data_IF_529572205048
#
_entry.id   IF_529572205048
#
_cell.length_a   1.000
_cell.length_b   1.000
_cell.length_c   1.000
_cell.angle_alpha   90.00
_cell.angle_beta   90.00
_cell.angle_gamma   90.00
#
_symmetry.space_group_name_H-M   'P 1'
#
loop_
_entity.id
_entity.type
_entity.pdbx_description
1 polymer ?
#
# COMPACT_ATOMS: atom_id res chain seq x y z
N UNK A 1 21.46 -18.45 -3.68
CA UNK A 1 21.30 -17.89 -3.23
C UNK A 1 20.50 -16.92 -2.85
N UNK A 2 19.15 -16.94 -3.10
CA UNK A 2 17.76 -16.51 -3.25
C UNK A 2 17.07 -16.69 -2.20
N UNK A 3 16.92 -17.97 -1.44
CA UNK A 3 15.94 -18.41 -0.43
C UNK A 3 16.33 -17.80 0.58
N UNK A 4 17.84 -17.18 1.47
CA UNK A 4 18.06 -17.11 2.46
C UNK A 4 17.51 -15.35 2.62
N UNK A 5 17.61 -15.12 1.64
CA UNK A 5 16.87 -13.16 2.08
C UNK A 5 15.63 -13.23 2.06
N UNK A 6 14.96 -14.01 1.09
CA UNK A 6 13.40 -14.54 2.01
C UNK A 6 12.45 -14.44 2.80
N UNK A 7 13.42 -15.52 3.34
CA UNK A 7 13.14 -15.50 4.81
C UNK A 7 13.47 -14.62 5.26
N UNK A 8 14.34 -14.36 5.58
CA UNK A 8 14.98 -12.92 5.97
C UNK A 8 13.98 -12.15 6.32
N UNK A 9 13.50 -11.85 5.03
CA UNK A 9 12.34 -10.52 4.99
C UNK A 9 10.54 -11.08 5.59
N UNK A 10 10.61 -12.03 5.08
CA UNK A 10 9.21 -12.96 5.81
C UNK A 10 9.26 -13.18 6.79
N UNK A 11 10.59 -13.26 7.53
CA UNK A 11 10.66 -12.49 9.55
C UNK A 11 10.40 -11.25 10.15
N UNK A 12 11.04 -10.75 8.93
CA UNK A 12 10.82 -9.46 9.50
C UNK A 12 9.67 -8.68 9.27
N UNK A 13 8.74 -9.69 8.47
CA UNK A 13 7.11 -9.27 8.65
C UNK A 13 6.82 -9.41 9.73
N UNK A 14 6.58 -10.96 10.25
CA UNK A 14 6.50 -11.53 11.53
C UNK A 14 6.77 -11.07 12.43
N UNK A 15 7.92 -10.42 12.54
CA UNK A 15 8.46 -9.35 13.69
C UNK A 15 7.83 -8.53 13.94
N UNK A 16 7.75 -7.71 13.39
CA UNK A 16 6.72 -6.46 12.74
C UNK A 16 5.49 -6.82 13.41
N UNK A 17 4.63 -7.93 13.42
CA UNK A 17 3.12 -7.87 13.38
C UNK A 17 3.46 -8.25 15.01
N UNK A 18 4.26 -8.95 15.29
CA UNK A 18 4.28 -8.93 17.05
C UNK A 18 5.41 -7.90 17.61
N UNK A 19 5.55 -7.14 17.05
CA UNK A 19 6.02 -5.92 17.66
C UNK A 19 5.02 -5.23 18.07
N UNK A 20 3.85 -4.95 16.79
CA UNK A 20 2.58 -4.27 17.07
C UNK A 20 1.48 -4.88 18.22
N UNK A 21 2.06 -6.46 18.26
CA UNK A 21 1.11 -6.85 19.05
C UNK A 21 1.22 -7.00 20.68
N UNK A 22 2.57 -6.98 20.96
CA UNK A 22 3.07 -6.45 22.33
C UNK A 22 3.13 -4.65 22.29
N UNK A 23 3.28 -3.88 21.92
CA UNK A 23 2.91 -2.57 21.53
C UNK A 23 1.62 -2.23 22.28
N UNK A 24 0.26 -2.93 21.85
CA UNK A 24 -0.55 -2.65 22.16
C UNK A 24 -0.99 -3.51 23.46
N UNK A 25 0.08 -4.27 23.78
CA UNK A 25 -0.33 -5.10 24.98
C UNK A 25 0.22 -4.21 26.52
N UNK A 26 1.07 -3.65 25.86
CA UNK A 26 1.74 -2.99 27.49
C UNK A 26 1.37 -1.27 27.52
N UNK A 27 0.67 -0.81 26.58
CA UNK A 27 -0.46 0.67 26.80
C UNK A 27 0.59 1.15 27.08
N UNK A 28 1.54 2.05 26.47
CA UNK A 28 2.21 3.05 26.85
C UNK A 28 1.91 4.45 27.05
N UNK A 29 1.82 4.89 28.22
CA UNK A 29 1.37 6.46 28.39
C UNK A 29 2.05 6.95 27.79
N UNK A 30 3.08 7.28 26.94
CA UNK A 30 3.82 8.58 26.47
C UNK A 30 3.27 8.37 24.80
N UNK A 31 2.10 8.60 24.60
CA UNK A 31 1.98 8.87 22.47
C UNK A 31 1.67 7.53 22.10
N UNK A 32 0.21 6.41 22.06
CA UNK A 32 0.10 5.77 21.33
C UNK A 32 -0.53 6.03 20.30
N UNK A 33 -0.48 5.21 19.13
CA UNK A 33 -1.22 5.27 17.87
C UNK A 33 -2.45 4.93 17.90
N UNK A 34 -3.63 5.90 17.12
CA UNK A 34 -4.80 5.62 17.63
C UNK A 34 -5.29 3.61 17.29
N UNK A 35 -6.12 3.78 18.05
CA UNK A 35 -6.90 1.94 17.88
C UNK A 35 -6.87 1.87 16.11
N UNK A 36 -7.51 2.80 15.57
CA UNK A 36 -7.73 2.68 14.13
C UNK A 36 -6.29 2.54 13.58
N UNK A 37 -5.46 3.51 13.54
CA UNK A 37 -3.99 3.63 12.65
C UNK A 37 -3.56 1.95 13.29
N UNK A 38 -3.10 1.87 14.47
CA UNK A 38 -3.16 0.11 15.22
C UNK A 38 -3.48 -0.91 14.42
N UNK A 39 -4.43 -1.02 14.45
CA UNK A 39 -5.41 -1.92 13.56
C UNK A 39 -5.28 -2.08 12.04
N UNK A 40 -5.43 -0.90 11.72
CA UNK A 40 -5.12 -0.89 10.37
C UNK A 40 -3.86 -1.38 9.85
N UNK A 41 -2.78 -0.84 10.72
CA UNK A 41 -1.18 -1.29 10.55
C UNK A 41 -1.15 -2.67 10.29
N UNK A 42 -1.46 -3.20 11.62
CA UNK A 42 -1.34 -4.57 11.70
C UNK A 42 -2.01 -5.24 10.75
N UNK A 43 -3.45 -4.78 10.25
CA UNK A 43 -4.19 -5.57 9.36
C UNK A 43 -3.21 -5.78 8.16
N UNK A 44 -2.66 -4.37 7.89
CA UNK A 44 -2.28 -4.35 6.43
C UNK A 44 -0.62 -5.34 6.41
N UNK A 45 0.16 -4.94 7.57
CA UNK A 45 1.24 -5.77 7.93
C UNK A 45 0.72 -7.49 7.52
N UNK A 46 -0.11 -8.27 8.05
CA UNK A 46 -0.48 -9.68 8.67
C UNK A 46 -1.16 -9.81 6.63
N UNK A 47 -1.70 -8.79 6.14
CA UNK A 47 -2.49 -9.05 4.58
C UNK A 47 -0.76 -9.56 3.55
N UNK A 48 0.34 -8.07 4.20
CA UNK A 48 1.28 -8.11 3.07
C UNK A 48 1.73 -9.90 3.18
N UNK A 49 2.12 -10.44 4.49
CA UNK A 49 2.73 -11.56 4.87
C UNK A 49 1.93 -12.46 3.96
N UNK A 50 0.56 -12.69 4.57
CA UNK A 50 -0.18 -13.78 3.75
C UNK A 50 -0.26 -13.86 2.53
N UNK A 51 -0.03 -12.64 1.90
CA UNK A 51 0.07 -12.01 0.28
C UNK A 51 1.15 -12.50 -0.12
N UNK A 52 2.34 -12.69 0.31
CA UNK A 52 3.48 -12.73 -0.28
C UNK A 52 3.61 -14.57 0.12
N UNK A 53 3.41 -15.02 1.44
CA UNK A 53 3.20 -16.89 1.44
C UNK A 53 2.31 -17.22 -0.05
N UNK A 54 1.20 -16.91 -0.19
CA UNK A 54 0.98 -17.60 -1.53
C UNK A 54 1.16 -16.58 -2.62
N UNK A 55 1.63 -16.22 -2.89
CA UNK A 55 2.30 -15.73 -4.09
C UNK A 55 3.78 -16.78 -4.33
N UNK A 56 4.47 -16.63 -3.11
CA UNK A 56 5.33 -17.52 -3.43
C UNK A 56 5.37 -18.88 -3.64
N UNK A 57 4.45 -19.60 -3.09
CA UNK A 57 3.94 -20.91 -2.53
C UNK A 57 2.84 -21.63 -3.65
N UNK A 58 1.86 -20.49 -4.18
CA UNK A 58 0.76 -21.24 -5.00
C UNK A 58 1.09 -20.60 -6.57
N UNK A 59 1.57 -19.44 -6.73
CA UNK A 59 1.67 -18.86 -7.93
C UNK A 59 3.16 -19.27 -8.49
N UNK A 60 3.98 -19.38 -7.71
CA UNK A 60 5.25 -19.32 -8.18
C UNK A 60 6.48 -18.58 -8.55
N UNK A 61 5.77 -17.12 -8.13
CA UNK A 61 6.79 -16.47 -8.20
C UNK A 61 8.04 -16.54 -8.16
N UNK A 62 8.94 -15.62 -8.24
CA UNK A 62 10.33 -15.77 -7.70
C UNK A 62 10.76 -14.51 -6.82
N UNK A 63 10.21 -13.67 -6.63
CA UNK A 63 10.34 -12.46 -5.92
C UNK A 63 8.28 -11.57 -5.77
N UNK A 64 8.50 -11.14 -4.45
CA UNK A 64 7.14 -10.13 -4.77
C UNK A 64 7.52 -8.87 -4.25
N UNK A 65 7.36 -7.64 -4.85
CA UNK A 65 7.80 -6.44 -4.38
C UNK A 65 6.47 -5.93 -3.74
N UNK A 66 6.46 -5.80 -2.40
CA UNK A 66 5.72 -5.14 -1.89
C UNK A 66 5.31 -3.56 -2.11
N UNK A 67 6.11 -2.90 -1.98
CA UNK A 67 5.83 -1.74 -2.40
C UNK A 67 5.22 -1.38 -3.32
N UNK A 68 5.03 -2.20 -4.42
CA UNK A 68 3.52 -1.93 -5.44
C UNK A 68 2.14 -2.22 -4.89
N UNK A 69 2.12 -2.84 -3.86
CA UNK A 69 0.92 -2.69 -2.73
C UNK A 69 0.34 -1.08 -2.44
N UNK A 70 1.21 -0.18 -2.80
CA UNK A 70 0.81 1.35 -2.34
C UNK A 70 -0.14 1.54 -2.72
N UNK A 71 -0.73 2.70 -2.58
CA UNK A 71 -2.12 3.22 -3.09
C UNK A 71 -1.69 4.78 -3.55
N UNK A 72 -0.11 5.23 -3.97
CA UNK A 72 0.48 5.94 -3.75
C UNK A 72 0.01 6.24 -5.75
N UNK A 73 0.02 5.09 -6.62
CA UNK A 73 -0.45 5.33 -7.95
C UNK A 73 -1.99 5.65 -8.09
N UNK A 74 -2.94 5.77 -6.89
CA UNK A 74 -4.15 6.20 -6.58
C UNK A 74 -4.09 7.55 -7.00
N UNK A 75 -3.61 7.99 -5.72
CA UNK A 75 -3.49 9.44 -5.59
C UNK A 75 -2.77 10.11 -6.29
N UNK A 76 -1.94 9.63 -6.69
CA UNK A 76 -0.98 10.51 -8.15
C UNK A 76 -2.39 10.20 -9.26
N UNK A 77 -3.03 9.61 -9.68
CA UNK A 77 -3.99 10.02 -10.19
C UNK A 77 -4.82 10.73 -10.28
N UNK A 78 -5.18 10.94 -8.50
CA UNK A 78 -6.51 12.21 -7.94
C UNK A 78 -5.80 13.05 -7.93
N UNK A 79 -4.61 13.46 -7.71
CA UNK A 79 -3.50 14.55 -8.08
C UNK A 79 -3.85 15.27 -9.48
N UNK A 80 -3.16 14.41 -10.90
CA UNK A 80 -3.30 14.97 -12.19
C UNK A 80 -5.24 15.27 -12.36
N UNK A 81 -5.89 14.80 -11.78
CA UNK A 81 -7.61 15.16 -11.85
C UNK A 81 -7.92 16.20 -11.33
N UNK A 82 -7.26 16.85 -9.77
CA UNK A 82 -6.95 17.88 -9.49
C UNK A 82 -6.03 19.06 -10.73
N UNK A 83 -5.36 19.01 -10.87
CA UNK A 83 -4.73 19.50 -12.15
C UNK A 83 -5.11 20.30 -13.32
N UNK A 84 -5.58 18.91 -14.02
CA UNK A 84 -6.29 18.96 -15.15
C UNK A 84 -7.40 20.28 -15.07
N UNK A 85 -8.59 20.22 -13.63
CA UNK A 85 -9.45 20.41 -13.64
C UNK A 85 -9.36 22.15 -12.95
N UNK A 86 -8.09 22.32 -12.88
CA UNK A 86 -7.73 23.68 -12.77
C UNK A 86 -6.90 23.95 -11.21
N UNK A 87 -6.94 22.64 -10.38
CA UNK A 87 -6.23 22.54 -9.62
C UNK A 87 -6.67 23.08 -8.36
N UNK A 88 -7.96 22.46 -8.23
CA UNK A 88 -9.04 22.78 -7.06
C UNK A 88 -8.59 21.87 -5.68
N UNK A 89 -9.33 21.77 -5.15
CA UNK A 89 -9.01 20.40 -3.49
C UNK A 89 -10.47 19.91 -3.80
N UNK A 90 -11.62 20.58 -4.45
CA UNK A 90 -12.85 19.80 -4.70
C UNK A 90 -13.05 19.97 -6.08
N UNK A 91 -13.43 18.68 -6.60
CA UNK A 91 -13.51 18.11 -8.10
C UNK A 91 -14.95 17.54 -8.26
N UNK A 92 -16.16 17.84 -9.15
CA UNK A 92 -17.28 17.28 -9.14
C UNK A 92 -16.62 15.64 -9.65
N UNK A 93 -17.88 14.93 -9.67
CA UNK A 93 -17.78 13.58 -10.76
C UNK A 93 -17.52 13.56 -12.17
N UNK A 94 -18.72 14.87 -12.63
CA UNK A 94 -18.04 15.12 -14.15
C UNK A 94 -16.86 15.72 -14.30
N UNK A 95 -16.11 16.35 -13.52
CA UNK A 95 -14.75 16.93 -14.37
C UNK A 95 -13.64 15.68 -14.21
N UNK A 96 -14.00 14.59 -12.92
CA UNK A 96 -13.06 13.67 -12.95
C UNK A 96 -13.65 12.82 -14.40
N UNK A 97 -15.00 12.56 -14.66
CA UNK A 97 -14.93 11.74 -16.36
C UNK A 97 -14.23 12.59 -17.58
N UNK A 98 -14.59 13.83 -17.53
CA UNK A 98 -14.14 15.11 -18.91
C UNK A 98 -12.27 14.67 -18.69
N UNK A 99 -11.88 14.66 -17.17
CA UNK A 99 -10.71 14.58 -17.43
C UNK A 99 -9.34 13.31 -17.92
N UNK A 100 -10.44 12.52 -16.99
CA UNK A 100 -10.11 10.66 -17.64
C UNK A 100 -9.73 10.36 -18.92
N UNK A 101 -11.00 11.04 -19.97
CA UNK A 101 -10.48 11.16 -21.31
C UNK A 101 -8.93 12.02 -21.92
N UNK A 102 -9.08 12.94 -20.93
CA UNK A 102 -7.61 13.80 -21.19
C UNK A 102 -6.73 13.34 -21.13
N UNK A 103 -6.39 12.76 -20.13
CA UNK A 103 -5.30 11.59 -19.25
C UNK A 103 -4.80 10.50 -20.50
N UNK A 104 -6.08 9.49 -20.67
CA UNK A 104 -5.90 8.49 -21.18
C UNK A 104 -5.29 9.10 -22.44
N UNK A 105 -5.38 10.21 -23.35
CA UNK A 105 -4.71 10.63 -24.28
C UNK A 105 -3.30 11.09 -24.46
N UNK A 106 -3.04 11.87 -23.11
CA UNK A 106 -1.76 12.32 -22.53
C UNK A 106 -0.78 12.04 -22.39
N UNK A 107 -1.41 10.37 -22.12
CA UNK A 107 -0.41 9.25 -21.38
C UNK A 107 -0.02 8.27 -22.33
N UNK A 108 1.31 8.23 -22.59
CA UNK A 108 1.47 7.82 -24.00
C UNK A 108 1.49 6.17 -23.27
N UNK A 109 1.67 5.39 -23.98
CA UNK A 109 1.59 3.94 -23.79
C UNK A 109 2.62 3.18 -22.88
N UNK A 110 3.36 3.55 -21.89
CA UNK A 110 4.87 3.33 -21.17
C UNK A 110 3.58 1.17 -20.94
N UNK A 111 4.33 0.70 -21.99
CA UNK A 111 4.29 -0.82 -21.71
C UNK A 111 5.73 -1.07 -20.72
#
# INVERSE_FOLDING_TARGET
>A
MSSLSDETKLVFLDALITFLDVREFYKHDNGTLTKLTHTSWRHSAYALLEFTKSCLAELAYNYVLLGKVQMDGLEHRFSQYRQIAGGHSHIYIRQIYECEGRLRLSTPCRL
#
